data_IF_206369632229
#
_entry.id   IF_206369632229
#
_cell.length_a   1.000
_cell.length_b   1.000
_cell.length_c   1.000
_cell.angle_alpha   90.00
_cell.angle_beta   90.00
_cell.angle_gamma   90.00
#
_symmetry.space_group_name_H-M   'P 1'
#
loop_
_entity.id
_entity.type
_entity.pdbx_description
1 polymer ?
#
# COMPACT_ATOMS: atom_id res chain seq x y z
N UNK A 1 -3.10 -15.43 -9.69
CA UNK A 1 -4.50 -14.90 -10.40
C UNK A 1 -5.07 -15.02 -8.78
N UNK A 2 -5.05 -13.71 -8.24
CA UNK A 2 -5.70 -13.19 -7.11
C UNK A 2 -7.14 -13.21 -6.89
N UNK A 3 -7.60 -13.89 -6.16
CA UNK A 3 -9.36 -13.70 -5.76
C UNK A 3 -9.58 -12.50 -5.51
N UNK A 4 -9.95 -11.04 -6.38
CA UNK A 4 -10.17 -10.05 -6.11
C UNK A 4 -11.43 -9.39 -4.86
N UNK A 5 -11.07 -9.18 -3.99
CA UNK A 5 -12.10 -8.40 -3.36
C UNK A 5 -12.17 -7.06 -3.33
N UNK A 6 -11.42 -6.50 -4.14
CA UNK A 6 -11.00 -4.99 -3.99
C UNK A 6 -9.91 -4.28 -5.10
N UNK A 7 -9.09 -3.23 -5.04
CA UNK A 7 -7.85 -2.99 -5.81
C UNK A 7 -7.54 -1.65 -4.85
N UNK A 8 -5.86 -2.32 -5.17
CA UNK A 8 -4.61 -1.36 -4.27
C UNK A 8 -4.42 0.15 -5.91
N UNK A 9 -4.35 1.03 -5.03
CA UNK A 9 -3.81 2.04 -6.00
C UNK A 9 -2.38 2.61 -5.36
N UNK A 10 -1.56 2.06 -6.13
CA UNK A 10 0.06 3.10 -5.43
C UNK A 10 -0.11 4.66 -5.60
N UNK A 11 0.58 5.30 -4.19
CA UNK A 11 0.27 6.66 -4.00
C UNK A 11 1.57 7.67 -4.79
N UNK A 12 1.63 8.09 -5.47
CA UNK A 12 3.26 8.64 -6.06
C UNK A 12 3.16 10.38 -5.13
N UNK A 13 4.25 10.50 -5.00
CA UNK A 13 4.25 12.36 -4.55
C UNK A 13 4.80 12.84 -6.36
N UNK A 14 4.94 14.03 -6.44
CA UNK A 14 5.17 14.97 -7.71
C UNK A 14 5.49 16.03 -7.08
N UNK A 15 6.67 17.28 -7.33
CA UNK A 15 6.66 18.48 -6.93
C UNK A 15 7.40 18.32 -6.08
N UNK A 16 7.95 19.25 -5.38
CA UNK A 16 8.33 19.38 -3.94
C UNK A 16 9.71 20.56 -4.53
N UNK A 17 10.78 21.08 -3.47
CA UNK A 17 11.45 21.71 -3.60
C UNK A 17 11.36 23.30 -4.09
N UNK A 18 12.17 23.66 -4.63
CA UNK A 18 12.05 25.09 -4.73
C UNK A 18 12.31 25.35 -6.01
N UNK A 19 11.40 26.17 -6.88
CA UNK A 19 11.67 26.67 -8.24
C UNK A 19 11.83 28.14 -8.38
N UNK A 20 13.11 28.68 -8.88
CA UNK A 20 13.21 29.87 -8.70
C UNK A 20 13.14 30.82 -7.08
N UNK A 21 13.29 30.25 -6.19
CA UNK A 21 13.14 30.33 -5.35
C UNK A 21 11.74 30.52 -4.56
N UNK A 22 10.82 30.41 -5.22
CA UNK A 22 9.50 30.01 -4.48
C UNK A 22 9.61 28.27 -4.30
N UNK A 23 8.73 28.44 -2.85
CA UNK A 23 8.56 26.74 -2.53
C UNK A 23 7.46 25.86 -3.68
N UNK A 24 7.65 24.89 -4.24
CA UNK A 24 6.91 23.98 -5.11
C UNK A 24 5.94 23.30 -4.20
N UNK A 25 4.81 23.47 -4.24
CA UNK A 25 3.54 22.41 -3.34
C UNK A 25 4.09 20.72 -3.85
N UNK A 26 3.90 20.08 -3.03
CA UNK A 26 3.83 18.59 -3.21
C UNK A 26 2.40 18.17 -3.82
N UNK A 27 2.66 17.13 -5.18
CA UNK A 27 0.73 16.91 -5.38
C UNK A 27 1.09 15.96 -5.09
N UNK A 28 -0.03 14.73 -4.44
CA UNK A 28 -0.22 13.58 -4.37
C UNK A 28 -0.99 13.12 -6.18
N UNK A 29 -0.11 11.87 -6.76
CA UNK A 29 -1.17 11.24 -7.47
C UNK A 29 -1.60 10.11 -7.36
N UNK A 30 -2.56 9.54 -8.03
CA UNK A 30 -3.23 8.25 -7.62
C UNK A 30 -2.65 7.06 -8.60
N UNK A 31 -2.08 5.81 -8.76
CA UNK A 31 -1.58 5.06 -10.01
C UNK A 31 -2.93 4.49 -10.52
N UNK A 32 -2.65 3.49 -11.23
CA UNK A 32 -3.62 2.94 -11.61
C UNK A 32 -4.25 1.79 -10.36
N UNK A 33 -5.47 1.16 -11.03
CA UNK A 33 -6.29 0.27 -10.13
C UNK A 33 -5.28 -1.24 -9.94
N UNK A 34 -4.64 -1.49 -9.27
CA UNK A 34 -4.38 -3.21 -9.28
C UNK A 34 -5.42 -3.63 -8.60
N UNK A 35 -6.26 -5.32 -9.24
CA UNK A 35 -6.56 -6.28 -8.39
C UNK A 35 -6.42 -6.44 -7.07
N UNK A 36 -6.36 -6.60 -5.81
CA UNK A 36 -6.09 -7.60 -4.99
C UNK A 36 -7.40 -7.69 -4.09
N UNK A 37 -6.83 -8.87 -3.23
CA UNK A 37 -7.31 -9.49 -1.99
C UNK A 37 -6.45 -8.72 -0.53
N UNK A 38 -7.78 -7.90 -0.19
CA UNK A 38 -7.30 -7.32 1.57
C UNK A 38 -7.91 -7.63 2.39
N UNK A 39 -7.25 -8.20 3.62
CA UNK A 39 -8.34 -8.82 4.88
C UNK A 39 -7.22 -8.08 6.12
N UNK A 40 -8.72 -8.05 7.40
CA UNK A 40 -8.01 -7.48 8.25
C UNK A 40 -7.06 -8.04 9.02
N UNK A 41 -5.98 -7.57 9.36
CA UNK A 41 -4.70 -8.25 10.23
C UNK A 41 -6.00 -8.50 11.76
N UNK A 42 -5.98 -9.90 12.15
CA UNK A 42 -6.53 -10.38 13.26
C UNK A 42 -5.36 -10.76 14.56
N UNK A 43 -4.04 -10.34 14.30
CA UNK A 43 -3.09 -10.78 14.61
C UNK A 43 -2.18 -9.84 15.43
N UNK A 44 -2.45 -9.21 16.41
CA UNK A 44 -1.61 -8.11 17.14
C UNK A 44 -0.01 -8.38 16.96
N UNK A 45 0.17 -9.10 17.05
CA UNK A 45 1.91 -9.60 17.17
C UNK A 45 2.76 -9.05 15.53
N UNK A 46 1.65 -9.17 14.21
CA UNK A 46 2.34 -8.61 13.27
C UNK A 46 2.27 -7.24 12.63
N UNK A 47 3.14 -6.29 13.21
CA UNK A 47 3.69 -4.92 13.17
C UNK A 47 5.27 -4.87 12.84
N UNK A 48 5.85 -3.65 13.01
CA UNK A 48 7.07 -3.47 12.62
C UNK A 48 7.55 -2.56 13.88
N UNK A 49 8.49 -2.67 14.04
CA UNK A 49 9.08 -1.90 15.15
C UNK A 49 10.05 -1.02 14.73
N UNK A 50 10.17 0.93 15.08
CA UNK A 50 10.65 1.68 14.51
C UNK A 50 10.56 2.54 15.74
N UNK A 51 12.16 2.38 16.21
CA UNK A 51 12.17 3.53 16.88
C UNK A 51 11.70 3.50 18.26
N UNK A 52 11.46 2.58 19.20
CA UNK A 52 10.66 1.92 20.38
C UNK A 52 9.42 1.89 20.22
N UNK A 53 8.45 2.44 18.81
CA UNK A 53 7.14 1.98 18.83
C UNK A 53 6.73 1.13 17.87
N UNK A 54 5.67 0.73 18.92
CA UNK A 54 5.51 -0.62 17.76
C UNK A 54 4.07 -0.41 17.02
N UNK A 55 3.68 -0.27 15.78
CA UNK A 55 2.89 0.13 15.02
C UNK A 55 2.55 -1.36 14.14
N UNK A 56 0.69 -1.34 14.26
CA UNK A 56 -0.02 -2.38 14.26
C UNK A 56 -0.11 -2.81 12.72
N UNK A 57 0.17 -3.83 12.21
CA UNK A 57 -0.75 -3.57 10.61
C UNK A 57 -2.23 -3.75 10.81
N UNK A 58 -2.40 -2.96 9.86
CA UNK A 58 -4.52 -3.29 10.18
C UNK A 58 -4.88 -3.89 8.87
N UNK A 59 -4.22 -4.18 7.51
CA UNK A 59 -4.50 -5.28 6.83
C UNK A 59 -3.18 -5.80 6.02
N UNK A 60 -3.84 -7.17 5.90
CA UNK A 60 -2.60 -7.91 4.85
C UNK A 60 -3.03 -7.77 3.75
N UNK A 61 -2.58 -7.38 2.21
CA UNK A 61 -2.85 -7.23 0.82
C UNK A 61 -2.38 -8.43 0.12
N UNK A 62 -3.02 -8.74 -1.07
CA UNK A 62 -2.01 -9.90 -2.00
C UNK A 62 -2.63 -9.26 -3.28
N UNK A 63 -1.82 -9.29 -3.91
CA UNK A 63 -1.56 -9.02 -5.42
C UNK A 63 -0.85 -10.27 -6.18
N UNK A 64 -1.43 -10.30 -7.39
CA UNK A 64 -0.75 -10.87 -8.83
C UNK A 64 0.96 -10.23 -8.72
N UNK A 65 1.77 -11.91 -8.88
CA UNK A 65 3.02 -11.28 -9.10
C UNK A 65 3.84 -10.21 -10.31
N UNK A 66 4.27 -8.92 -9.83
CA UNK A 66 4.23 -8.04 -10.26
C UNK A 66 5.80 -7.16 -9.38
N UNK A 67 6.52 -6.58 -10.27
CA UNK A 67 7.05 -5.36 -9.16
C UNK A 67 6.60 -4.54 -9.02
N UNK A 68 6.76 -4.49 -7.33
CA UNK A 68 6.01 -3.64 -6.57
C UNK A 68 6.87 -3.31 -5.64
N UNK A 69 6.61 -1.55 -5.71
CA UNK A 69 7.26 -1.20 -4.47
C UNK A 69 6.78 0.20 -4.36
N UNK A 70 6.00 0.73 -2.90
CA UNK A 70 5.13 1.73 -2.95
C UNK A 70 5.53 2.41 -1.37
N UNK A 71 5.91 3.30 -0.95
CA UNK A 71 5.17 3.67 0.44
C UNK A 71 3.82 4.02 1.07
N UNK A 72 3.32 3.86 0.24
CA UNK A 72 1.29 4.45 0.49
C UNK A 72 0.44 3.92 -0.77
N UNK A 73 -0.40 3.45 -0.06
CA UNK A 73 -0.94 3.03 -0.99
C UNK A 73 -2.71 3.24 -0.80
N UNK A 74 -3.64 3.42 -1.42
CA UNK A 74 -5.23 3.32 -1.23
C UNK A 74 -5.31 1.89 -1.16
N UNK A 75 -6.62 1.96 -0.65
CA UNK A 75 -7.53 0.68 -0.59
C UNK A 75 -8.61 1.08 -1.09
N UNK A 76 -9.67 0.13 -2.16
CA UNK A 76 -10.67 0.62 -2.49
C UNK A 76 -11.38 -1.29 -2.12
N UNK A 77 -13.06 -0.92 -1.99
CA UNK A 77 -13.39 -2.15 -2.10
C UNK A 77 -13.89 -2.54 -3.73
N UNK A 78 -14.24 -4.08 -3.46
CA UNK A 78 -15.40 -4.41 -4.89
C UNK A 78 -15.86 -3.56 -5.58
N UNK A 79 -16.17 -2.76 -5.16
CA UNK A 79 -17.70 -1.84 -5.78
C UNK A 79 -17.09 -0.37 -5.66
N UNK A 80 -16.06 -0.09 -5.53
CA UNK A 80 -15.26 1.33 -5.98
C UNK A 80 -15.23 2.32 -4.76
N UNK A 81 -16.19 1.82 -3.43
CA UNK A 81 -15.81 2.66 -1.96
C UNK A 81 -13.94 2.66 -1.09
N UNK A 82 -13.60 3.91 -1.20
CA UNK A 82 -12.30 3.90 -0.25
C UNK A 82 -12.24 3.56 0.90
N UNK A 83 -11.59 2.14 1.13
CA UNK A 83 -11.47 1.82 2.72
C UNK A 83 -10.44 3.03 3.62
N UNK A 84 -9.30 3.61 2.59
CA UNK A 84 -8.71 4.46 3.39
C UNK A 84 -7.61 4.52 2.16
N UNK A 85 -6.38 5.24 3.19
CA UNK A 85 -4.99 5.21 2.73
C UNK A 85 -4.02 4.92 3.80
N UNK A 86 -3.16 3.62 3.34
CA UNK A 86 -2.25 3.13 4.30
C UNK A 86 -0.44 3.41 4.32
N UNK A 87 0.06 3.12 4.89
CA UNK A 87 1.39 3.02 5.05
C UNK A 87 1.79 1.96 4.73
N UNK A 88 2.39 1.38 3.77
CA UNK A 88 3.57 0.14 3.28
C UNK A 88 4.37 -0.11 4.61
N UNK A 89 4.57 -1.33 5.21
CA UNK A 89 5.10 -1.71 6.64
C UNK A 89 6.58 -2.90 6.06
N UNK A 90 5.68 -3.84 5.05
CA UNK A 90 6.36 -5.01 4.48
C UNK A 90 5.90 -5.41 3.07
N UNK A 91 7.05 -5.92 2.49
CA UNK A 91 6.53 -6.79 0.99
C UNK A 91 7.30 -7.55 0.58
N UNK A 92 6.93 -8.77 0.20
CA UNK A 92 7.10 -9.90 0.34
C UNK A 92 6.52 -10.66 -0.77
N UNK A 93 7.60 -11.31 -1.51
CA UNK A 93 7.37 -11.49 -3.08
C UNK A 93 7.14 -13.10 -2.92
N UNK A 94 6.15 -13.75 -2.91
CA UNK A 94 5.95 -15.49 -2.38
C UNK A 94 6.24 -15.76 -4.08
N UNK A 95 7.05 -16.14 -4.66
CA UNK A 95 7.74 -16.64 -5.81
C UNK A 95 6.87 -17.81 -6.34
N UNK A 96 6.40 -18.85 -5.31
CA UNK A 96 6.08 -20.26 -5.90
C UNK A 96 4.93 -20.28 -6.18
N UNK A 97 3.92 -19.39 -5.40
CA UNK A 97 2.56 -19.24 -5.32
C UNK A 97 2.42 -17.81 -6.66
N UNK A 98 2.91 -17.18 -7.16
CA UNK A 98 2.96 -16.14 -7.89
C UNK A 98 2.11 -14.67 -7.31
N UNK A 99 2.55 -14.01 -5.74
CA UNK A 99 1.87 -13.28 -5.38
C UNK A 99 2.87 -12.78 -4.67
N UNK A 100 2.56 -11.06 -4.47
CA UNK A 100 3.16 -10.28 -3.89
C UNK A 100 2.25 -10.22 -2.35
N UNK A 101 2.77 -10.51 -1.39
CA UNK A 101 2.01 -9.66 0.15
C UNK A 101 3.07 -8.71 0.69
N UNK A 102 1.77 -7.40 0.86
CA UNK A 102 1.77 -6.48 1.52
C UNK A 102 0.95 -6.36 2.79
N UNK A 103 1.87 -5.59 3.57
CA UNK A 103 1.64 -5.23 4.82
C UNK A 103 1.49 -4.00 5.53
N UNK A 104 0.37 -3.43 5.97
CA UNK A 104 0.06 -2.06 5.94
C UNK A 104 -0.55 -1.17 7.18
N UNK A 105 -0.29 -0.42 7.47
CA UNK A 105 -0.83 0.53 8.57
C UNK A 105 -1.57 1.60 8.80
#
# INVERSE_FOLDING_TARGET
MVIANGTLQIVEYTGGGFKNGNPVEVKETSGKHIPCNFTTNKNDHLGRYEGGTFTRAKFVVLIDMQEFDAEYIILNTARGAKVGKFRVQDIQFLDVVGNVRITVE
#
